data_IF_859168188004
#
_entry.id   IF_859168188004
#
_cell.length_a   1.000
_cell.length_b   1.000
_cell.length_c   1.000
_cell.angle_alpha   90.00
_cell.angle_beta   90.00
_cell.angle_gamma   90.00
#
_symmetry.space_group_name_H-M   'P 1'
#
loop_
_entity.id
_entity.type
_entity.pdbx_description
1 polymer ?
#
# COMPACT_ATOMS: atom_id res chain seq x y z
N UNK A 1 -68.99 -25.27 31.87
CA UNK A 1 -68.61 -24.96 30.25
C UNK A 1 -67.86 -23.48 30.65
N UNK A 2 -66.44 -23.48 30.71
CA UNK A 2 -65.79 -23.31 29.92
C UNK A 2 -65.95 -21.79 29.58
N UNK A 3 -64.91 -20.52 29.65
CA UNK A 3 -64.07 -19.77 29.26
C UNK A 3 -63.83 -18.38 29.94
N UNK A 4 -62.92 -17.49 30.15
CA UNK A 4 -61.78 -17.66 29.74
C UNK A 4 -61.05 -16.31 30.30
N UNK A 5 -59.72 -16.93 31.44
CA UNK A 5 -58.92 -15.96 31.96
C UNK A 5 -58.43 -14.67 30.73
N UNK A 6 -57.92 -13.60 31.17
CA UNK A 6 -57.49 -13.01 30.78
C UNK A 6 -56.56 -12.01 32.39
N UNK A 7 -55.71 -12.66 32.91
CA UNK A 7 -54.43 -11.96 33.58
C UNK A 7 -53.82 -11.03 32.99
N UNK A 8 -53.65 -10.01 32.93
CA UNK A 8 -53.08 -9.15 32.51
C UNK A 8 -51.86 -8.91 33.50
N UNK A 9 -50.53 -9.67 33.32
CA UNK A 9 -49.73 -9.70 33.90
C UNK A 9 -49.16 -8.34 33.05
N UNK A 10 -48.90 -7.48 33.64
CA UNK A 10 -47.89 -6.26 33.40
C UNK A 10 -46.45 -6.64 33.45
N UNK A 11 -45.92 -7.40 32.71
CA UNK A 11 -44.03 -7.51 32.66
C UNK A 11 -43.88 -6.35 32.28
N UNK A 12 -43.51 -5.82 33.65
CA UNK A 12 -42.88 -4.46 33.59
C UNK A 12 -41.62 -5.09 33.17
N UNK A 13 -40.66 -4.64 31.89
CA UNK A 13 -39.78 -4.79 31.10
C UNK A 13 -39.13 -3.94 31.51
N UNK A 14 -38.18 -4.22 33.11
CA UNK A 14 -37.10 -4.00 33.57
C UNK A 14 -36.56 -3.94 32.79
N UNK A 15 -36.21 -2.80 31.82
CA UNK A 15 -35.06 -2.86 30.67
C UNK A 15 -34.12 -2.30 32.10
N UNK A 16 -33.33 -3.46 32.21
CA UNK A 16 -32.21 -3.17 32.92
C UNK A 16 -31.09 -2.55 31.69
N UNK A 17 -31.41 -1.04 31.68
CA UNK A 17 -30.74 -0.37 31.26
C UNK A 17 -29.08 -0.80 32.01
N UNK A 18 -28.11 -1.70 31.56
CA UNK A 18 -26.95 -2.08 32.02
C UNK A 18 -26.15 -0.67 32.70
N UNK A 19 -26.41 -0.81 33.86
CA UNK A 19 -25.83 0.80 34.94
C UNK A 19 -24.20 0.62 34.57
N UNK A 20 -24.33 1.87 33.16
CA UNK A 20 -23.31 2.42 32.67
C UNK A 20 -22.00 2.69 33.95
N UNK A 21 -21.26 1.96 34.36
CA UNK A 21 -20.36 2.18 35.48
C UNK A 21 -18.98 3.09 34.53
N UNK A 22 -18.97 4.57 35.29
CA UNK A 22 -17.52 5.05 35.04
C UNK A 22 -16.52 4.16 35.09
N UNK A 23 -15.17 3.87 34.22
CA UNK A 23 -14.62 3.18 34.53
C UNK A 23 -13.02 4.27 34.75
N UNK A 24 -13.37 5.52 34.05
CA UNK A 24 -11.98 6.65 34.13
C UNK A 24 -12.70 8.06 33.95
N UNK A 25 -11.51 8.73 33.31
CA UNK A 25 -12.26 10.13 32.46
C UNK A 25 -10.64 10.23 31.28
N UNK A 26 -11.33 10.98 30.38
CA UNK A 26 -10.31 10.96 29.01
C UNK A 26 -10.67 12.86 28.94
N UNK A 27 -9.54 12.97 28.64
CA UNK A 27 -8.97 14.29 28.53
C UNK A 27 -8.06 14.57 27.06
N UNK A 28 -8.42 15.85 26.15
CA UNK A 28 -8.26 16.15 25.01
C UNK A 28 -6.86 17.10 25.71
N UNK A 29 -6.60 18.07 26.57
CA UNK A 29 -5.53 18.26 27.29
C UNK A 29 -5.13 17.97 28.65
N UNK A 30 -4.22 17.39 28.73
CA UNK A 30 -3.63 16.93 29.91
C UNK A 30 -1.80 17.12 29.90
N UNK A 31 -1.32 17.30 30.71
CA UNK A 31 0.40 17.50 30.64
C UNK A 31 0.93 16.10 30.50
N UNK A 32 0.55 14.67 30.70
CA UNK A 32 0.67 13.49 29.84
C UNK A 32 0.82 13.74 28.35
N UNK A 33 -0.44 14.70 27.66
CA UNK A 33 -0.14 14.60 26.38
C UNK A 33 1.35 15.11 25.89
N UNK A 34 1.13 15.92 26.59
CA UNK A 34 2.57 17.07 26.18
C UNK A 34 3.82 16.63 26.55
N UNK A 35 4.12 15.12 27.10
CA UNK A 35 4.76 14.47 27.50
C UNK A 35 4.86 13.92 26.53
N UNK A 36 4.36 12.77 25.70
CA UNK A 36 4.09 12.33 24.70
C UNK A 36 4.85 12.74 23.33
N UNK A 37 3.57 13.73 23.25
CA UNK A 37 4.25 14.94 22.27
C UNK A 37 5.83 15.35 22.38
N UNK A 38 6.54 15.45 23.48
CA UNK A 38 7.73 15.81 23.01
C UNK A 38 9.23 14.36 23.52
N UNK A 39 7.89 13.02 23.84
CA UNK A 39 8.72 11.72 23.50
C UNK A 39 8.64 11.76 22.05
N UNK A 40 7.65 11.88 20.81
CA UNK A 40 7.81 11.96 19.54
C UNK A 40 8.57 13.05 19.34
N UNK A 41 8.84 13.79 19.49
CA UNK A 41 9.72 15.20 19.41
C UNK A 41 11.75 14.57 19.63
N UNK A 42 11.65 13.83 20.52
CA UNK A 42 12.77 13.33 20.61
C UNK A 42 12.91 12.68 20.01
N UNK A 43 12.34 11.33 19.21
CA UNK A 43 12.52 10.07 18.59
C UNK A 43 13.21 11.10 16.92
N UNK A 44 12.19 11.83 16.96
CA UNK A 44 12.18 12.57 15.46
C UNK A 44 13.39 13.00 15.18
N UNK A 45 14.09 13.92 16.27
CA UNK A 45 15.34 14.81 16.06
C UNK A 45 16.34 13.93 16.64
N UNK A 46 16.14 12.52 17.24
CA UNK A 46 16.87 11.57 17.70
C UNK A 46 17.72 11.62 18.96
N UNK A 47 16.89 12.55 19.61
CA UNK A 47 17.61 12.92 20.85
C UNK A 47 17.73 12.00 21.90
N UNK A 48 18.38 11.48 22.01
CA UNK A 48 18.54 10.06 23.13
C UNK A 48 18.25 10.58 25.12
N UNK A 49 18.89 11.97 24.76
CA UNK A 49 19.30 12.34 26.10
C UNK A 49 17.67 13.01 26.56
N UNK A 50 16.72 13.77 25.96
CA UNK A 50 15.44 14.12 26.34
C UNK A 50 14.78 13.01 26.65
N UNK A 51 14.80 12.08 25.52
CA UNK A 51 14.21 10.43 25.64
C UNK A 51 14.28 9.91 26.63
N UNK A 52 15.73 9.84 27.49
CA UNK A 52 16.10 8.89 28.51
C UNK A 52 15.65 9.64 29.71
N UNK A 53 15.32 11.30 29.33
CA UNK A 53 14.56 11.80 31.27
C UNK A 53 13.41 11.49 30.79
N UNK A 54 12.46 11.37 29.92
CA UNK A 54 10.67 10.94 29.76
C UNK A 54 10.37 9.40 30.45
N UNK A 55 11.32 8.55 29.92
CA UNK A 55 11.73 7.24 30.20
C UNK A 55 11.82 6.44 31.73
N UNK A 56 10.76 6.46 32.61
CA UNK A 56 11.05 5.76 33.90
C UNK A 56 12.26 4.57 33.57
N UNK A 57 13.18 4.30 34.27
CA UNK A 57 14.21 3.32 34.36
C UNK A 57 13.43 1.91 34.32
N UNK A 58 12.52 1.33 34.56
CA UNK A 58 12.28 -0.20 34.55
C UNK A 58 10.81 -0.15 33.22
N UNK A 59 11.43 1.07 32.70
CA UNK A 59 10.13 1.01 30.88
C UNK A 59 9.99 -0.24 30.34
N UNK A 60 8.93 -1.05 30.08
CA UNK A 60 9.16 -2.32 28.97
C UNK A 60 8.19 -1.55 28.13
N UNK A 61 8.97 -1.89 26.95
CA UNK A 61 8.45 -2.35 25.14
C UNK A 61 7.59 -3.48 24.96
N UNK A 62 6.22 -3.61 24.40
CA UNK A 62 5.54 -4.89 23.96
C UNK A 62 5.83 -4.21 22.91
N UNK A 63 5.14 -5.75 21.75
CA UNK A 63 4.80 -5.20 20.56
C UNK A 63 3.76 -5.77 20.57
N UNK A 64 2.39 -4.79 20.35
CA UNK A 64 0.56 -5.57 20.69
C UNK A 64 0.46 -6.28 19.43
N UNK A 65 1.05 -6.73 18.34
CA UNK A 65 1.42 -7.75 17.36
C UNK A 65 1.62 -9.02 17.25
N UNK A 66 2.18 -9.34 18.51
CA UNK A 66 2.56 -10.58 19.23
C UNK A 66 2.12 -11.60 20.34
N UNK A 67 1.94 -12.51 20.25
CA UNK A 67 1.18 -13.40 21.10
C UNK A 67 1.84 -12.92 22.96
N UNK A 68 2.59 -11.59 22.78
CA UNK A 68 3.61 -11.22 24.29
C UNK A 68 4.46 -11.71 24.30
N UNK A 69 5.44 -11.00 23.40
CA UNK A 69 6.62 -10.33 23.90
C UNK A 69 7.70 -9.14 24.08
N UNK A 70 8.08 -8.96 25.18
CA UNK A 70 8.52 -8.10 25.40
C UNK A 70 9.66 -7.59 24.63
N UNK A 71 9.11 -6.78 23.74
CA UNK A 71 10.24 -6.10 22.63
C UNK A 71 11.44 -5.48 23.18
N UNK A 72 11.25 -4.76 24.43
CA UNK A 72 12.90 -4.48 24.88
C UNK A 72 11.90 -3.41 26.92
N UNK A 73 13.49 -2.99 26.66
CA UNK A 73 13.63 -1.83 28.03
C UNK A 73 14.31 -1.03 27.74
N UNK A 74 14.51 0.44 28.50
CA UNK A 74 15.01 1.84 28.70
C UNK A 74 15.79 1.65 27.19
N UNK A 75 16.97 0.74 27.54
CA UNK A 75 18.32 0.54 26.31
C UNK A 75 17.45 0.68 25.21
N UNK A 76 16.29 -0.71 25.05
CA UNK A 76 16.01 -1.28 23.83
C UNK A 76 15.62 -0.08 22.53
N UNK A 77 14.57 0.91 23.50
CA UNK A 77 13.77 2.22 22.94
C UNK A 77 15.10 3.31 22.77
N UNK A 78 15.56 3.67 23.66
CA UNK A 78 16.97 4.72 23.37
C UNK A 78 17.55 3.90 21.73
N UNK A 79 17.76 2.41 21.55
CA UNK A 79 18.96 2.29 20.74
C UNK A 79 17.73 2.57 19.43
N UNK A 80 16.44 1.83 19.43
CA UNK A 80 16.01 2.46 18.42
C UNK A 80 15.75 3.78 17.80
N UNK A 81 15.97 4.98 18.72
CA UNK A 81 16.09 6.42 18.75
C UNK A 81 17.59 6.98 17.92
N UNK A 82 18.41 5.95 18.41
CA UNK A 82 19.77 5.93 17.61
C UNK A 82 19.64 5.48 16.04
N UNK A 83 19.08 4.25 16.19
CA UNK A 83 18.78 3.13 14.93
C UNK A 83 18.25 4.54 14.23
N UNK A 84 17.17 5.36 14.27
CA UNK A 84 16.49 6.43 13.43
C UNK A 84 17.62 7.46 12.86
N UNK A 85 17.66 7.94 13.84
CA UNK A 85 18.71 9.15 14.24
C UNK A 85 19.82 8.79 12.74
N UNK A 86 20.55 7.50 13.37
CA UNK A 86 21.80 7.01 12.17
C UNK A 86 21.43 6.51 10.83
N UNK A 87 20.56 6.10 10.91
CA UNK A 87 20.35 5.37 9.69
C UNK A 87 18.98 5.78 8.63
N UNK A 88 18.19 6.90 8.83
CA UNK A 88 17.21 7.03 8.00
C UNK A 88 17.12 8.96 8.22
N UNK A 89 16.94 9.34 6.99
CA UNK A 89 16.53 10.70 6.93
C UNK A 89 15.09 10.92 6.32
N UNK A 90 14.39 12.03 7.14
CA UNK A 90 13.64 13.03 6.97
C UNK A 90 12.04 11.94 8.51
N UNK A 91 13.04 11.53 9.43
CA UNK A 91 12.27 11.15 10.51
C UNK A 91 11.07 11.77 10.67
N UNK A 92 10.24 11.79 10.67
CA UNK A 92 8.92 11.97 11.49
C UNK A 92 7.74 11.10 12.20
N UNK A 93 7.66 11.44 13.17
CA UNK A 93 6.42 10.76 14.09
C UNK A 93 5.12 12.10 14.56
N UNK A 94 4.63 12.02 13.39
CA UNK A 94 3.75 13.16 13.76
C UNK A 94 2.05 12.74 13.65
N UNK A 95 1.14 13.22 14.34
CA UNK A 95 -0.32 12.48 14.02
C UNK A 95 -0.76 12.59 12.73
N UNK A 96 -1.31 10.94 13.19
CA UNK A 96 -2.04 10.94 11.71
C UNK A 96 -3.20 11.83 11.32
N UNK A 97 -3.45 12.41 10.27
CA UNK A 97 -4.49 13.10 9.92
C UNK A 97 -6.14 13.11 11.04
N UNK A 98 -6.40 13.72 11.23
CA UNK A 98 -7.97 13.36 12.30
C UNK A 98 -7.50 12.65 13.73
N UNK A 99 -6.85 12.47 13.55
CA UNK A 99 -6.05 11.86 15.40
C UNK A 99 -5.20 12.74 15.87
N UNK A 100 -5.50 12.72 17.44
CA UNK A 100 -5.18 13.44 18.59
C UNK A 100 -4.42 12.34 19.69
N UNK A 101 -3.73 12.77 20.61
CA UNK A 101 -3.65 11.66 21.86
C UNK A 101 -4.63 11.84 22.69
N UNK A 102 -4.97 10.82 23.02
CA UNK A 102 -6.22 11.06 23.63
C UNK A 102 -5.26 10.66 25.97
N UNK A 103 -5.48 10.95 26.51
CA UNK A 103 -5.03 10.69 28.13
C UNK A 103 -6.28 10.39 28.40
N UNK A 104 -6.26 8.97 29.16
CA UNK A 104 -6.89 8.20 30.19
C UNK A 104 -6.70 7.95 31.77
N UNK A 105 -7.69 8.50 32.36
CA UNK A 105 -7.35 8.01 34.10
C UNK A 105 -7.85 7.17 34.19
N UNK A 106 -7.96 5.97 34.26
CA UNK A 106 -8.79 4.82 34.79
C UNK A 106 -8.47 4.28 36.28
N UNK A 107 -9.73 4.03 36.99
CA UNK A 107 -9.47 3.63 38.32
C UNK A 107 -9.28 2.69 38.62
N UNK A 108 -8.67 1.56 38.24
CA UNK A 108 -7.94 0.22 38.36
C UNK A 108 -6.87 0.31 38.01
N UNK A 109 -6.60 1.27 36.42
CA UNK A 109 -5.50 0.67 35.67
C UNK A 109 -4.36 2.00 35.66
N UNK A 110 -4.46 2.82 36.41
CA UNK A 110 -3.78 3.98 36.05
C UNK A 110 -4.06 5.01 35.14
N UNK A 111 -2.81 5.65 34.55
CA UNK A 111 -2.87 6.94 33.80
C UNK A 111 -2.30 6.25 32.42
N UNK A 112 -2.88 6.15 31.32
CA UNK A 112 -2.99 5.94 29.83
C UNK A 112 -2.67 6.89 28.92
N UNK A 113 -1.79 7.10 27.71
CA UNK A 113 -2.18 7.92 26.87
C UNK A 113 -1.96 6.92 25.58
N UNK A 114 -3.10 6.93 24.94
CA UNK A 114 -2.91 6.41 23.31
C UNK A 114 -2.69 7.42 22.07
N UNK A 115 -1.86 7.04 21.45
CA UNK A 115 -1.41 8.32 20.33
C UNK A 115 -1.38 7.13 19.16
N UNK A 116 -2.15 7.89 18.03
CA UNK A 116 -2.24 7.51 16.69
C UNK A 116 -1.00 8.34 16.10
N UNK A 117 -0.31 7.80 15.74
CA UNK A 117 1.08 8.66 14.47
C UNK A 117 1.27 8.15 13.15
N UNK A 118 1.71 8.95 12.49
CA UNK A 118 2.20 8.14 11.13
C UNK A 118 3.75 7.86 11.45
N UNK A 119 4.06 7.53 11.37
CA UNK A 119 5.81 6.88 10.69
C UNK A 119 6.16 7.44 9.66
N UNK A 120 7.11 8.25 9.23
CA UNK A 120 7.44 8.61 8.19
C UNK A 120 9.53 8.30 8.15
N UNK A 121 9.96 7.85 7.35
CA UNK A 121 11.40 7.77 6.88
C UNK A 121 11.80 7.20 5.72
N UNK A 122 13.15 7.78 5.42
CA UNK A 122 13.87 6.86 4.45
C UNK A 122 14.97 6.17 4.47
N UNK A 123 15.12 5.12 4.46
CA UNK A 123 16.28 4.49 5.19
C UNK A 123 17.55 4.92 4.37
N UNK A 124 18.86 5.21 4.77
CA UNK A 124 20.02 5.81 4.48
C UNK A 124 20.67 5.09 3.09
N UNK A 125 21.01 3.63 3.22
CA UNK A 125 21.38 2.73 2.91
C UNK A 125 20.45 2.06 1.92
N UNK A 126 19.35 1.56 1.57
CA UNK A 126 18.78 1.07 0.96
C UNK A 126 17.68 1.54 0.04
N UNK A 127 17.34 2.85 0.87
CA UNK A 127 16.12 3.72 -0.12
C UNK A 127 14.94 3.20 0.62
N UNK A 128 14.43 2.45 1.44
CA UNK A 128 13.33 1.89 1.56
C UNK A 128 12.26 3.13 2.36
N UNK A 129 11.65 3.28 2.32
CA UNK A 129 10.64 4.31 2.79
C UNK A 129 9.80 3.29 3.78
N UNK A 130 9.87 3.98 4.93
CA UNK A 130 9.07 3.29 6.22
C UNK A 130 7.63 4.86 6.07
N UNK A 131 6.38 4.36 5.67
CA UNK A 131 5.68 5.37 5.14
C UNK A 131 4.40 4.43 6.14
N UNK A 132 3.63 4.29 7.21
CA UNK A 132 2.33 4.23 7.73
C UNK A 132 1.84 4.33 9.38
N UNK A 133 0.70 4.07 9.53
CA UNK A 133 0.40 4.48 10.81
C UNK A 133 0.53 3.44 11.79
N UNK A 134 0.79 4.38 12.75
CA UNK A 134 1.67 3.61 14.29
C UNK A 134 0.46 3.93 15.42
N UNK A 135 0.28 2.85 16.34
CA UNK A 135 -0.75 2.89 17.60
C UNK A 135 0.64 2.44 18.56
N UNK A 136 0.52 3.60 19.62
CA UNK A 136 1.44 3.20 20.79
C UNK A 136 0.45 3.71 21.52
N UNK A 137 -0.12 2.99 22.52
CA UNK A 137 -0.25 2.90 24.43
C UNK A 137 0.61 3.04 25.39
N UNK A 138 0.51 4.05 25.99
CA UNK A 138 1.86 4.52 26.82
C UNK A 138 1.32 4.43 28.13
N UNK A 139 1.83 3.69 29.10
CA UNK A 139 1.31 3.98 30.58
C UNK A 139 2.22 4.85 31.41
N UNK A 140 1.42 5.86 31.86
CA UNK A 140 2.52 6.74 32.75
C UNK A 140 2.71 6.38 34.37
N UNK A 141 3.70 6.85 34.99
CA UNK A 141 3.47 7.52 36.41
C UNK A 141 2.41 8.24 37.22
N UNK A 142 2.21 8.10 38.62
CA UNK A 142 0.74 8.69 39.05
C UNK A 142 0.59 10.18 38.40
N UNK A 143 2.01 10.44 38.53
CA UNK A 143 2.08 12.54 38.17
C UNK A 143 1.85 12.77 36.98
N UNK A 144 2.17 11.89 35.94
CA UNK A 144 2.38 11.80 34.42
C UNK A 144 3.55 12.52 33.85
N UNK A 145 4.33 12.15 34.80
CA UNK A 145 5.96 12.75 34.50
C UNK A 145 6.76 11.85 33.46
N UNK A 146 6.55 10.20 33.51
CA UNK A 146 7.78 9.50 33.30
C UNK A 146 6.70 8.35 32.40
N UNK A 147 7.61 8.02 31.21
CA UNK A 147 6.95 6.32 30.62
C UNK A 147 6.91 5.15 31.42
N UNK A 148 6.13 4.45 31.49
CA UNK A 148 6.67 2.82 32.15
C UNK A 148 6.10 2.14 31.30
N UNK A 149 5.19 2.41 30.53
CA UNK A 149 4.83 1.34 29.61
C UNK A 149 4.85 1.87 27.99
N UNK A 150 5.35 1.17 27.23
CA UNK A 150 5.10 1.31 26.03
C UNK A 150 4.82 0.18 24.81
N UNK A 151 3.35 -0.17 24.81
CA UNK A 151 2.63 -1.06 24.07
C UNK A 151 2.23 -0.60 21.95
N UNK A 152 3.40 -1.26 21.24
CA UNK A 152 3.28 -0.70 20.49
C UNK A 152 2.62 -1.45 19.01
N UNK A 153 1.58 -0.79 18.28
CA UNK A 153 0.77 -1.83 16.94
C UNK A 153 1.38 -0.82 15.56
N UNK A 154 2.25 -1.50 14.95
CA UNK A 154 2.67 -1.07 13.86
C UNK A 154 2.86 -2.21 12.65
N UNK A 155 2.85 -2.11 11.58
CA UNK A 155 3.20 -2.88 10.45
C UNK A 155 4.60 -3.25 10.38
N UNK A 156 5.13 -4.58 10.58
CA UNK A 156 6.54 -5.10 10.61
C UNK A 156 6.95 -5.50 9.29
N UNK A 157 6.20 -5.37 8.58
CA UNK A 157 6.63 -5.94 6.86
C UNK A 157 7.43 -4.84 6.36
N UNK A 158 7.91 -3.61 6.31
CA UNK A 158 8.06 -2.35 6.04
C UNK A 158 9.44 -2.45 6.39
N UNK A 159 9.98 -2.84 8.20
CA UNK A 159 11.16 -3.00 8.19
C UNK A 159 11.86 -4.22 7.96
N UNK A 160 10.74 -5.34 7.33
CA UNK A 160 11.47 -6.65 6.52
C UNK A 160 12.02 -5.83 5.30
N UNK A 161 11.62 -5.27 4.63
CA UNK A 161 12.04 -4.73 3.38
C UNK A 161 13.46 -3.97 3.66
N UNK A 162 13.59 -3.41 4.52
CA UNK A 162 14.76 -3.12 4.65
C UNK A 162 15.95 -4.17 4.88
N UNK A 163 15.68 -5.16 5.15
CA UNK A 163 16.47 -6.37 5.83
C UNK A 163 16.87 -7.07 4.64
N UNK A 164 15.31 -6.80 3.16
CA UNK A 164 15.88 -7.30 2.05
C UNK A 164 16.86 -7.42 0.74
N UNK A 165 16.53 -5.71 1.58
CA UNK A 165 17.14 -4.39 0.80
C UNK A 165 18.70 -4.52 0.85
N UNK A 166 19.69 -5.16 1.58
CA UNK A 166 20.73 -4.77 1.67
C UNK A 166 21.85 -5.32 0.70
N UNK A 167 23.14 -4.42 0.71
CA UNK A 167 24.14 -5.37 0.31
C UNK A 167 24.32 -6.41 0.70
N UNK A 168 24.63 -7.42 -0.41
CA UNK A 168 24.61 -8.79 -0.57
C UNK A 168 24.02 -9.46 -0.18
N UNK A 169 22.51 -8.78 -0.26
CA UNK A 169 21.40 -9.88 0.14
C UNK A 169 20.25 -9.93 -1.36
N UNK A 170 21.13 -9.84 -2.60
CA UNK A 170 20.28 -9.76 -3.80
C UNK A 170 19.94 -11.44 -4.43
N UNK A 171 18.74 -11.09 -4.97
CA UNK A 171 17.85 -12.62 -5.33
C UNK A 171 17.44 -12.31 -6.76
N UNK A 172 17.89 -13.37 -7.35
CA UNK A 172 16.57 -13.82 -8.26
C UNK A 172 15.43 -13.70 -8.27
N UNK A 173 14.58 -13.20 -9.09
CA UNK A 173 13.48 -13.50 -9.29
C UNK A 173 13.05 -14.04 -10.93
N UNK A 174 13.43 -15.45 -11.22
CA UNK A 174 12.74 -16.08 -12.19
C UNK A 174 14.06 -15.45 -13.28
N UNK A 175 13.05 -15.92 -14.36
CA UNK A 175 14.00 -16.07 -15.64
C UNK A 175 13.33 -15.18 -17.05
N UNK A 176 14.38 -14.84 -17.50
CA UNK A 176 14.25 -13.64 -18.82
C UNK A 176 14.80 -14.36 -20.14
N UNK A 177 14.19 -14.33 -21.21
CA UNK A 177 14.30 -15.00 -22.53
C UNK A 177 14.20 -13.77 -23.04
N UNK A 178 15.21 -13.37 -23.67
CA UNK A 178 15.47 -12.33 -25.34
C UNK A 178 14.34 -12.95 -26.71
N UNK A 179 13.95 -14.80 -26.68
CA UNK A 179 13.84 -15.48 -27.57
C UNK A 179 12.92 -16.77 -26.98
N UNK A 180 11.27 -15.77 -27.10
CA UNK A 180 10.42 -17.00 -26.75
C UNK A 180 8.83 -17.20 -27.43
N UNK A 181 8.10 -17.97 -27.63
CA UNK A 181 6.73 -17.79 -28.46
C UNK A 181 6.25 -17.09 -28.04
N UNK A 182 6.18 -16.63 -26.62
CA UNK A 182 4.74 -15.81 -26.13
C UNK A 182 5.42 -14.12 -26.77
N UNK A 183 6.57 -13.78 -26.98
CA UNK A 183 7.54 -13.10 -27.71
C UNK A 183 7.04 -13.06 -29.60
N UNK A 184 6.63 -13.95 -29.82
CA UNK A 184 6.20 -14.54 -31.32
C UNK A 184 4.71 -13.77 -31.75
N UNK A 185 3.74 -14.12 -30.25
CA UNK A 185 2.37 -14.26 -30.26
C UNK A 185 2.47 -12.02 -30.14
N UNK A 186 2.89 -11.81 -29.01
CA UNK A 186 3.27 -10.03 -29.33
C UNK A 186 3.47 -9.63 -30.36
N UNK A 187 4.56 -10.03 -31.17
CA UNK A 187 5.03 -9.67 -32.75
C UNK A 187 3.96 -10.07 -33.81
N UNK A 188 3.36 -10.94 -33.63
CA UNK A 188 1.93 -11.52 -34.76
C UNK A 188 0.74 -10.73 -34.41
N UNK A 189 0.11 -10.17 -33.23
CA UNK A 189 -1.00 -9.85 -32.51
C UNK A 189 -0.81 -8.15 -33.13
N UNK A 190 0.66 -7.60 -32.46
CA UNK A 190 1.00 -6.36 -33.05
C UNK A 190 1.47 -5.93 -34.60
N UNK A 191 1.44 -7.22 -35.79
CA UNK A 191 1.46 -6.82 -36.89
C UNK A 191 0.15 -7.05 -37.23
N UNK A 192 -0.80 -7.96 -36.88
CA UNK A 192 -1.98 -8.28 -37.38
C UNK A 192 -2.91 -6.92 -37.14
N UNK A 193 -2.61 -5.50 -35.97
CA UNK A 193 -3.17 -4.55 -36.04
C UNK A 193 -2.90 -3.29 -37.35
N UNK A 194 -1.57 -3.47 -37.65
CA UNK A 194 -0.58 -3.40 -38.53
C UNK A 194 -1.03 -3.19 -40.46
N UNK A 195 -1.68 -4.37 -40.24
CA UNK A 195 -1.87 -4.93 -41.50
C UNK A 195 -3.79 -4.85 -41.33
N UNK A 196 -4.18 -4.32 -40.26
CA UNK A 196 -5.89 -4.35 -40.34
C UNK A 196 -6.86 -5.61 -40.33
N UNK A 197 -5.95 -6.55 -39.47
CA UNK A 197 -6.48 -7.75 -39.39
C UNK A 197 -7.05 -8.11 -37.82
N UNK A 198 -7.56 -7.07 -37.62
CA UNK A 198 -7.73 -6.94 -36.00
C UNK A 198 -8.63 -8.10 -35.52
N UNK A 199 -9.47 -9.38 -36.01
CA UNK A 199 -9.76 -10.15 -35.99
C UNK A 199 -8.74 -10.95 -35.09
N UNK A 200 -7.79 -11.43 -35.90
CA UNK A 200 -6.55 -11.88 -36.11
C UNK A 200 -5.95 -11.54 -34.49
N UNK A 201 -5.64 -10.09 -34.40
CA UNK A 201 -4.91 -9.73 -33.34
C UNK A 201 -5.68 -9.98 -31.93
N UNK A 202 -6.83 -9.74 -31.90
CA UNK A 202 -7.75 -10.11 -30.63
C UNK A 202 -7.80 -11.51 -30.83
N UNK A 203 -7.65 -12.60 -31.84
CA UNK A 203 -7.09 -14.06 -31.45
C UNK A 203 -6.25 -14.36 -30.13
N UNK A 204 -5.33 -13.41 -29.78
CA UNK A 204 -4.32 -13.79 -29.22
C UNK A 204 -4.59 -13.75 -27.71
N UNK A 205 -5.95 -13.08 -27.49
CA UNK A 205 -6.06 -12.57 -26.11
C UNK A 205 -7.48 -13.70 -25.82
N UNK A 206 -7.28 -14.20 -24.37
CA UNK A 206 -7.99 -14.59 -23.69
C UNK A 206 -9.38 -14.33 -23.97
N UNK A 207 -10.66 -14.59 -24.02
CA UNK A 207 -12.08 -14.21 -24.18
C UNK A 207 -12.19 -13.43 -23.25
N UNK A 208 -12.08 -13.98 -21.70
CA UNK A 208 -12.18 -12.69 -20.19
C UNK A 208 -10.46 -11.74 -20.24
N UNK A 209 -9.71 -11.74 -20.96
CA UNK A 209 -8.35 -10.86 -20.73
C UNK A 209 -9.52 -9.06 -20.42
N UNK A 210 -8.25 -8.63 -20.00
CA UNK A 210 -8.97 -7.39 -19.07
C UNK A 210 -7.69 -6.26 -19.70
N UNK A 211 -8.11 -5.20 -19.83
CA UNK A 211 -7.07 -4.31 -20.85
C UNK A 211 -6.94 -2.92 -19.24
N UNK A 212 -5.64 -2.69 -19.08
CA UNK A 212 -4.99 -1.39 -18.43
C UNK A 212 -4.78 -1.17 -18.98
N UNK A 213 -5.02 0.57 -19.82
CA UNK A 213 -4.67 1.53 -19.92
C UNK A 213 -4.35 2.43 -19.01
N UNK A 214 -3.31 3.16 -19.12
CA UNK A 214 -2.76 4.60 -17.99
C UNK A 214 -3.81 5.83 -19.03
N UNK A 215 -4.07 5.56 -19.77
CA UNK A 215 -5.68 6.67 -20.14
C UNK A 215 -7.09 6.57 -19.37
N UNK A 216 -7.04 5.53 -18.77
CA UNK A 216 -8.51 5.31 -18.77
C UNK A 216 -8.99 5.20 -16.86
N UNK A 217 -10.21 5.39 -16.38
CA UNK A 217 -10.07 4.99 -15.03
C UNK A 217 -10.54 3.32 -14.43
N UNK A 218 -10.46 3.04 -15.57
CA UNK A 218 -11.17 1.48 -15.33
C UNK A 218 -10.78 0.50 -16.15
N UNK A 219 -10.37 -0.44 -15.75
CA UNK A 219 -10.26 -1.49 -16.79
C UNK A 219 -11.08 -1.92 -17.28
N UNK A 220 -10.30 -2.20 -18.71
CA UNK A 220 -11.55 -2.43 -20.17
C UNK A 220 -11.37 -3.88 -20.06
N UNK A 221 -12.81 -4.48 -20.32
CA UNK A 221 -13.26 -5.89 -20.84
C UNK A 221 -13.12 -5.79 -22.43
N UNK A 222 -12.56 -7.52 -22.97
CA UNK A 222 -12.39 -7.73 -24.33
C UNK A 222 -13.19 -6.60 -24.92
N UNK A 223 -14.89 -6.59 -24.27
CA UNK A 223 -15.86 -6.07 -25.54
C UNK A 223 -15.43 -4.53 -25.55
N UNK A 224 -15.11 -4.13 -24.22
CA UNK A 224 -14.79 -2.56 -24.55
C UNK A 224 -14.01 -2.09 -25.41
N UNK A 225 -12.37 -2.40 -25.12
CA UNK A 225 -11.62 -2.45 -25.59
C UNK A 225 -12.17 -2.53 -27.48
N UNK A 226 -12.34 -4.05 -27.79
CA UNK A 226 -12.90 -3.73 -29.18
C UNK A 226 -13.92 -2.56 -29.80
N UNK A 227 -14.81 -2.36 -28.99
CA UNK A 227 -15.90 -0.95 -29.66
C UNK A 227 -14.79 0.36 -29.51
N UNK A 228 -13.96 0.55 -28.23
CA UNK A 228 -12.88 2.06 -28.36
C UNK A 228 -12.13 1.71 -29.37
N UNK A 229 -11.43 0.80 -29.71
CA UNK A 229 -10.96 0.56 -30.94
C UNK A 229 -11.08 1.03 -32.26
N UNK A 230 -12.09 0.54 -32.32
CA UNK A 230 -13.29 0.61 -33.85
C UNK A 230 -13.46 2.20 -33.68
N UNK A 231 -13.59 3.04 -33.00
CA UNK A 231 -13.63 3.96 -32.89
C UNK A 231 -12.57 4.93 -33.03
N UNK A 232 -11.05 4.56 -32.03
CA UNK A 232 -9.63 5.27 -33.02
C UNK A 232 -9.24 4.88 -34.42
N UNK A 233 -9.71 3.87 -34.42
CA UNK A 233 -8.99 3.19 -36.02
C UNK A 233 -9.92 3.87 -37.33
N UNK A 234 -11.05 4.59 -36.52
CA UNK A 234 -12.00 5.15 -37.77
C UNK A 234 -11.38 6.36 -37.78
N UNK A 235 -11.19 7.40 -36.78
CA UNK A 235 -10.31 8.66 -36.46
C UNK A 235 -9.02 8.32 -37.21
N UNK A 236 -8.43 7.44 -36.77
CA UNK A 236 -6.82 7.27 -37.12
C UNK A 236 -6.54 6.19 -37.75
N UNK A 237 -5.61 6.59 -39.08
CA UNK A 237 -4.72 5.66 -39.26
C UNK A 237 -3.65 5.17 -38.96
N UNK A 238 -3.40 4.05 -38.90
CA UNK A 238 -1.83 3.55 -38.60
C UNK A 238 -0.90 3.35 -39.40
N UNK A 239 -0.04 4.31 -40.08
CA UNK A 239 0.95 4.47 -40.84
C UNK A 239 1.91 3.59 -41.34
N UNK A 240 2.86 3.08 -39.49
CA UNK A 240 3.76 2.29 -39.72
C UNK A 240 3.80 1.74 -38.22
N UNK A 241 4.49 0.64 -38.03
CA UNK A 241 4.46 0.26 -37.03
C UNK A 241 6.20 -0.32 -36.49
N UNK A 242 6.81 0.05 -35.81
CA UNK A 242 8.12 -0.28 -35.62
C UNK A 242 8.86 -0.38 -33.89
N UNK A 243 9.15 -1.94 -34.33
CA UNK A 243 9.60 -2.21 -32.77
C UNK A 243 10.63 -1.59 -32.05
N UNK A 244 10.64 -1.21 -31.18
CA UNK A 244 11.79 -0.45 -30.50
C UNK A 244 12.38 -1.14 -29.80
N UNK A 245 13.80 -1.48 -29.54
CA UNK A 245 14.65 -2.37 -28.78
C UNK A 245 14.33 -3.85 -28.84
N UNK A 246 13.90 -4.66 -28.12
CA UNK A 246 13.83 -6.53 -28.15
C UNK A 246 12.44 -6.63 -27.20
N UNK A 247 11.59 -6.96 -27.54
CA UNK A 247 10.87 -7.33 -26.31
C UNK A 247 11.83 -8.48 -25.30
N UNK A 248 11.03 -8.66 -23.88
CA UNK A 248 11.85 -9.54 -23.15
C UNK A 248 10.61 -10.32 -22.89
N UNK A 249 10.69 -11.55 -22.71
CA UNK A 249 9.82 -12.01 -22.22
C UNK A 249 10.32 -12.60 -20.85
N UNK A 250 9.46 -12.30 -19.14
CA UNK A 250 9.98 -12.32 -17.97
C UNK A 250 8.77 -14.04 -17.33
N UNK A 251 9.36 -14.48 -17.13
CA UNK A 251 8.75 -15.64 -16.30
C UNK A 251 9.17 -15.31 -14.63
N UNK A 252 8.13 -15.26 -13.87
CA UNK A 252 9.08 -14.52 -12.53
C UNK A 252 8.61 -15.87 -11.56
N UNK A 253 9.33 -16.17 -10.60
CA UNK A 253 9.26 -17.41 -9.96
C UNK A 253 8.35 -17.15 -8.36
N UNK A 254 7.78 -15.65 -8.61
CA UNK A 254 6.79 -15.32 -7.75
C UNK A 254 5.59 -15.54 -8.66
N UNK A 255 4.73 -16.22 -8.02
CA UNK A 255 3.52 -16.74 -8.80
C UNK A 255 3.59 -17.33 -9.78
N UNK A 256 4.68 -17.61 -10.42
CA UNK A 256 4.33 -18.44 -11.76
C UNK A 256 3.96 -17.44 -13.31
N UNK A 257 4.22 -15.88 -12.79
CA UNK A 257 3.11 -15.34 -14.07
C UNK A 257 4.60 -14.75 -15.02
N UNK A 258 3.98 -15.12 -16.10
CA UNK A 258 4.47 -14.74 -17.32
C UNK A 258 4.32 -13.56 -18.21
N UNK A 259 5.41 -13.30 -18.29
CA UNK A 259 4.95 -11.61 -18.86
C UNK A 259 6.17 -11.41 -20.22
N UNK A 260 5.03 -10.67 -21.24
CA UNK A 260 6.04 -10.47 -22.34
C UNK A 260 6.09 -8.17 -22.11
N UNK A 261 7.06 -7.86 -22.14
CA UNK A 261 7.62 -6.94 -21.56
C UNK A 261 7.82 -6.02 -23.72
N UNK A 262 6.81 -5.25 -24.44
CA UNK A 262 7.54 -4.81 -26.00
C UNK A 262 6.95 -3.60 -25.73
N UNK A 263 8.31 -2.73 -26.29
CA UNK A 263 8.04 -1.25 -26.95
C UNK A 263 7.58 -1.20 -28.30
N UNK A 264 6.97 -0.17 -28.61
CA UNK A 264 6.34 -0.11 -30.27
C UNK A 264 6.61 1.50 -30.79
N UNK A 265 6.91 1.66 -31.46
CA UNK A 265 6.60 3.92 -32.45
C UNK A 265 5.13 3.22 -33.18
N UNK A 266 4.03 3.99 -32.97
CA UNK A 266 3.14 3.55 -33.67
C UNK A 266 3.19 5.24 -34.73
N UNK A 267 3.31 5.44 -35.63
CA UNK A 267 3.28 6.44 -36.18
C UNK A 267 1.78 6.29 -37.24
N UNK A 268 1.03 7.39 -36.43
CA UNK A 268 -0.25 7.52 -36.98
C UNK A 268 -0.76 8.70 -37.56
N UNK A 269 -1.96 8.92 -38.28
CA UNK A 269 -2.34 9.94 -39.43
C UNK A 269 -4.01 9.93 -38.92
N UNK A 270 -4.02 11.68 -38.05
CA UNK A 270 -5.38 11.43 -37.92
C UNK A 270 -6.08 11.99 -39.67
N UNK A 271 -7.74 10.75 -39.62
CA UNK A 271 -8.08 11.12 -41.17
C UNK A 271 -9.06 12.47 -41.20
N UNK A 272 -9.44 13.06 -40.05
CA UNK A 272 -9.89 14.01 -40.49
C UNK A 272 -9.26 15.75 -40.80
N UNK A 273 -7.86 15.28 -40.39
CA UNK A 273 -7.63 16.88 -39.97
C UNK A 273 -5.80 16.67 -40.67
N UNK A 274 -5.19 15.60 -40.97
CA UNK A 274 -4.00 15.43 -41.70
C UNK A 274 -2.78 14.95 -40.63
N UNK A 275 -3.20 15.45 -39.26
CA UNK A 275 -2.44 14.94 -38.04
C UNK A 275 -1.39 14.11 -38.05
N UNK A 276 -0.19 14.17 -38.36
CA UNK A 276 0.55 13.04 -37.76
C UNK A 276 1.21 13.06 -36.72
N UNK A 277 1.56 11.73 -36.00
CA UNK A 277 1.90 11.83 -34.41
C UNK A 277 2.90 9.97 -34.75
N UNK A 278 4.11 10.14 -33.34
CA UNK A 278 4.20 9.13 -33.43
C UNK A 278 4.25 8.67 -31.57
N UNK A 279 3.17 7.67 -31.72
CA UNK A 279 2.89 6.91 -30.23
C UNK A 279 3.95 6.00 -30.26
N UNK A 280 4.71 6.10 -28.74
CA UNK A 280 5.24 5.71 -28.21
C UNK A 280 4.92 4.81 -27.03
N UNK A 281 4.29 3.23 -27.57
CA UNK A 281 3.81 2.27 -26.24
C UNK A 281 4.57 1.62 -25.79
N UNK A 282 4.72 1.33 -24.28
CA UNK A 282 4.95 0.17 -23.60
C UNK A 282 3.91 -0.43 -23.53
N UNK A 283 4.08 -2.20 -24.27
CA UNK A 283 2.97 -3.13 -23.67
C UNK A 283 3.23 -3.99 -22.37
N UNK A 284 2.59 -4.76 -21.41
CA UNK A 284 3.03 -5.23 -20.52
C UNK A 284 2.19 -6.67 -21.13
N UNK A 285 2.30 -7.48 -21.34
CA UNK A 285 1.40 -9.02 -21.66
C UNK A 285 1.50 -10.19 -20.77
N UNK A 286 0.75 -10.30 -19.85
CA UNK A 286 0.31 -11.21 -18.99
C UNK A 286 -0.08 -12.33 -19.82
N UNK A 287 0.79 -13.61 -19.58
CA UNK A 287 0.20 -15.05 -20.15
C UNK A 287 -0.25 -16.32 -19.29
N UNK A 288 -1.25 -16.85 -19.56
CA UNK A 288 -2.17 -18.14 -19.43
C UNK A 288 -0.72 -19.11 -19.53
N UNK A 289 -0.80 -20.51 -18.81
CA UNK A 289 -0.21 -21.47 -19.54
C UNK A 289 -0.59 -22.11 -20.90
N UNK A 290 -1.30 -21.49 -21.30
CA UNK A 290 -1.69 -21.83 -22.87
C UNK A 290 -1.35 -21.00 -23.79
N UNK A 291 -0.97 -19.82 -23.51
CA UNK A 291 0.13 -18.73 -24.46
C UNK A 291 -1.04 -17.81 -24.73
N UNK A 292 -2.28 -17.58 -23.73
CA UNK A 292 -3.31 -16.79 -24.54
C UNK A 292 -2.77 -15.18 -23.28
N UNK A 293 -2.73 -14.28 -23.85
CA UNK A 293 -2.65 -12.89 -23.15
C UNK A 293 -4.15 -12.37 -22.44
N UNK A 294 -4.24 -13.03 -21.03
CA UNK A 294 -4.70 -12.56 -20.29
C UNK A 294 -5.12 -11.04 -19.38
N UNK A 295 -4.22 -10.28 -19.80
CA UNK A 295 -3.83 -8.84 -19.15
C UNK A 295 -2.72 -8.05 -20.25
N UNK A 296 -3.26 -7.30 -20.23
CA UNK A 296 -2.44 -6.14 -21.29
C UNK A 296 -2.49 -4.82 -20.09
N UNK A 297 -1.42 -4.35 -20.25
CA UNK A 297 -1.03 -2.88 -19.77
C UNK A 297 -0.56 -2.16 -20.75
N UNK A 298 -1.09 -0.85 -21.02
CA UNK A 298 -0.56 -0.24 -22.02
C UNK A 298 -0.16 1.15 -21.45
N UNK A 299 0.88 1.63 -21.55
CA UNK A 299 1.55 2.57 -21.24
C UNK A 299 1.72 3.74 -22.67
N UNK A 300 1.43 4.69 -22.40
CA UNK A 300 1.45 5.72 -23.88
C UNK A 300 0.79 7.42 -23.45
N UNK A 301 1.16 8.33 -23.81
CA UNK A 301 0.35 9.68 -24.17
C UNK A 301 -0.48 9.60 -24.64
N UNK A 302 -1.85 9.32 -24.30
CA UNK A 302 -2.72 9.29 -25.12
C UNK A 302 -3.85 10.96 -25.44
N UNK A 303 -3.02 11.92 -24.81
CA UNK A 303 -3.22 13.38 -25.50
C UNK A 303 -2.69 13.79 -27.26
N UNK A 304 -1.77 12.58 -27.47
CA UNK A 304 -1.90 12.75 -28.81
C UNK A 304 -2.64 12.65 -29.83
N UNK A 305 -3.49 11.49 -29.55
CA UNK A 305 -4.92 11.24 -30.20
C UNK A 305 -5.88 11.81 -30.14
N UNK A 306 -5.92 13.37 -29.36
CA UNK A 306 -7.32 13.92 -28.93
C UNK A 306 -7.13 15.17 -30.21
#
# INVERSE_FOLDING_TARGET
MKKITFILITLITFSVSAQKKKNGVVYDKHPGIDLIDSFHDAITKGDVEKASLILHDDVTWYDGNSKNKEFGKKNGVLNNIKWFKNYFDYVSFKDTEGAYPDMLEYKSSGNWVNSWFNVYAVHKNTGVKLDHPVLRSYKLNDDSTKITVIIEYSNKLEFSRIWDARPGTDRENGTIYMNHENINTVRKLMYAFANGDAEKAYSFFHENAVIEDINETKLLSMEEIIARDKVMFSDWSLDSLDESGYPDYLEYDWRDSKVVQSWWNMSMTNNATGKKVVLKVLFMDDFNNDGKIIKRYMYYNGSLLK
#
